data_IF_416609510523
#
_entry.id   IF_416609510523
#
_cell.length_a   1.000
_cell.length_b   1.000
_cell.length_c   1.000
_cell.angle_alpha   90.00
_cell.angle_beta   90.00
_cell.angle_gamma   90.00
#
_symmetry.space_group_name_H-M   'P 1'
#
loop_
_entity.id
_entity.type
_entity.pdbx_description
1 polymer ?
#
# COMPACT_ATOMS: atom_id res chain seq x y z
N UNK A 1 8.29 -5.66 -16.24
CA UNK A 1 7.11 -5.96 -15.11
C UNK A 1 7.11 -7.64 -14.84
N UNK A 2 8.02 -8.19 -13.83
CA UNK A 2 8.12 -9.68 -12.98
C UNK A 2 7.00 -9.67 -12.15
N UNK A 3 5.31 -9.58 -12.98
CA UNK A 3 4.41 -9.80 -12.01
C UNK A 3 4.02 -11.57 -11.62
N UNK A 4 3.69 -11.92 -10.57
CA UNK A 4 3.23 -12.99 -10.30
C UNK A 4 1.38 -13.27 -11.15
N UNK A 5 1.04 -12.04 -10.98
CA UNK A 5 -0.41 -11.90 -12.03
C UNK A 5 -0.42 -11.91 -13.50
N UNK A 6 -1.67 -12.85 -14.08
CA UNK A 6 -1.65 -12.58 -15.36
C UNK A 6 -2.25 -11.17 -16.03
N UNK A 7 -1.51 -10.99 -16.94
CA UNK A 7 -1.76 -9.84 -17.94
C UNK A 7 -3.03 -9.45 -17.73
N UNK A 8 -4.30 -10.18 -17.43
CA UNK A 8 -5.96 -10.02 -17.76
C UNK A 8 -6.37 -9.93 -16.60
N UNK A 9 -5.49 -9.90 -15.50
CA UNK A 9 -5.95 -9.41 -14.08
C UNK A 9 -5.92 -8.00 -13.91
N UNK A 10 -4.83 -7.16 -14.66
CA UNK A 10 -4.80 -5.99 -14.77
C UNK A 10 -5.81 -5.02 -15.19
N UNK A 11 -6.72 -5.96 -16.30
CA UNK A 11 -7.79 -4.84 -17.29
C UNK A 11 -8.69 -4.19 -16.38
N UNK A 12 -8.59 -4.53 -15.17
CA UNK A 12 -10.12 -3.66 -14.65
C UNK A 12 -9.29 -2.03 -14.15
N UNK A 13 -8.16 -2.25 -14.07
CA UNK A 13 -6.85 -0.84 -13.68
C UNK A 13 -7.48 0.24 -14.08
N UNK A 14 -7.41 1.25 -13.84
CA UNK A 14 -7.37 2.71 -14.47
C UNK A 14 -6.28 2.97 -15.46
N UNK A 15 -5.50 2.56 -15.61
CA UNK A 15 -3.78 2.35 -16.25
C UNK A 15 -3.70 0.75 -15.99
N UNK A 16 -3.01 -0.09 -16.58
CA UNK A 16 -2.60 -1.24 -16.93
C UNK A 16 -0.92 -1.10 -17.03
N UNK A 17 -0.42 -1.63 -15.72
CA UNK A 17 1.28 -1.42 -15.80
C UNK A 17 1.68 -2.61 -16.75
N UNK A 18 1.06 -4.00 -17.07
CA UNK A 18 1.24 -4.70 -17.23
C UNK A 18 1.59 -4.78 -18.84
N UNK A 19 0.86 -3.82 -19.37
CA UNK A 19 1.17 -3.76 -21.23
C UNK A 19 2.43 -2.44 -21.28
N UNK A 20 3.32 -1.63 -20.39
CA UNK A 20 4.13 -1.58 -20.76
C UNK A 20 5.63 -2.07 -20.67
N UNK A 21 6.22 -1.83 -21.90
CA UNK A 21 7.43 -3.04 -22.13
C UNK A 21 8.41 -2.37 -20.97
N UNK A 22 9.51 -3.72 -20.70
CA UNK A 22 10.38 -3.93 -20.13
C UNK A 22 11.56 -2.61 -21.21
N UNK A 23 12.32 -1.55 -20.02
CA UNK A 23 13.13 -0.23 -20.18
C UNK A 23 12.22 0.45 -21.10
N UNK A 24 10.94 0.67 -21.48
CA UNK A 24 10.20 1.62 -21.72
C UNK A 24 9.74 2.57 -20.40
N UNK A 25 9.48 3.72 -20.85
CA UNK A 25 9.15 4.96 -19.97
C UNK A 25 7.55 4.82 -19.91
N UNK A 26 6.95 4.65 -18.96
CA UNK A 26 5.51 4.75 -18.87
C UNK A 26 4.99 5.71 -19.29
N UNK A 27 5.39 7.07 -19.21
CA UNK A 27 4.84 8.33 -19.77
C UNK A 27 4.67 8.18 -20.84
N UNK A 28 5.39 7.17 -22.15
CA UNK A 28 5.51 7.03 -23.22
C UNK A 28 4.26 6.55 -23.86
N UNK A 29 3.77 5.40 -22.90
CA UNK A 29 2.11 4.98 -22.95
C UNK A 29 1.10 5.08 -22.67
N UNK A 30 1.46 6.11 -21.58
CA UNK A 30 0.03 7.18 -21.16
C UNK A 30 0.73 8.40 -21.26
N UNK A 31 0.23 9.17 -22.29
CA UNK A 31 0.93 10.80 -22.38
C UNK A 31 0.64 11.58 -21.72
N UNK A 32 -0.87 10.99 -21.05
CA UNK A 32 -1.85 11.72 -20.28
C UNK A 32 -1.33 11.76 -19.03
N UNK A 33 0.00 11.04 -18.24
CA UNK A 33 0.08 11.23 -17.11
C UNK A 33 1.31 12.34 -16.79
N UNK A 34 2.02 13.42 -18.37
CA UNK A 34 3.22 14.22 -18.65
C UNK A 34 2.10 15.38 -18.07
N UNK A 35 0.35 15.33 -18.36
CA UNK A 35 -0.13 16.65 -18.18
C UNK A 35 0.03 16.74 -16.37
N UNK A 36 0.44 16.07 -15.30
CA UNK A 36 0.46 16.23 -14.31
C UNK A 36 1.87 16.52 -13.31
N UNK A 37 2.28 17.56 -13.39
CA UNK A 37 3.86 17.88 -12.62
C UNK A 37 4.46 17.08 -11.69
N UNK A 38 3.61 16.36 -10.94
CA UNK A 38 3.87 15.62 -9.52
C UNK A 38 4.84 14.27 -10.12
N UNK A 39 3.50 13.59 -11.28
CA UNK A 39 4.03 12.23 -12.04
C UNK A 39 5.49 12.42 -12.56
N UNK A 40 5.36 13.23 -13.09
CA UNK A 40 7.35 13.89 -13.96
C UNK A 40 8.14 14.17 -12.69
N UNK A 41 8.38 14.78 -11.86
CA UNK A 41 8.55 15.67 -10.73
C UNK A 41 9.89 14.15 -10.53
N UNK A 42 10.80 14.24 -10.65
CA UNK A 42 12.31 12.68 -9.87
C UNK A 42 12.14 13.14 -8.25
N UNK A 43 12.10 11.96 -8.14
CA UNK A 43 12.10 11.32 -6.57
C UNK A 43 13.29 11.27 -5.83
N UNK A 44 14.71 11.16 -6.68
CA UNK A 44 16.04 11.06 -6.23
C UNK A 44 16.83 10.64 -7.41
N UNK A 45 17.82 10.30 -6.75
CA UNK A 45 18.90 9.81 -8.49
C UNK A 45 18.55 8.47 -8.45
N UNK A 46 18.06 7.29 -7.15
CA UNK A 46 18.61 6.25 -7.12
C UNK A 46 17.52 5.38 -7.86
N UNK A 47 15.97 6.12 -7.88
CA UNK A 47 15.26 5.91 -7.91
C UNK A 47 14.09 6.10 -9.40
N UNK A 48 14.14 5.42 -9.85
CA UNK A 48 13.92 5.33 -11.50
C UNK A 48 12.41 5.70 -11.38
N UNK A 49 11.60 6.90 -11.79
CA UNK A 49 10.31 7.53 -11.97
C UNK A 49 9.31 6.01 -12.71
N UNK A 50 9.83 5.74 -13.49
CA UNK A 50 8.74 4.55 -14.71
C UNK A 50 8.11 3.42 -13.65
N UNK A 51 9.44 2.70 -12.41
CA UNK A 51 8.92 1.85 -12.10
C UNK A 51 8.57 1.96 -10.31
N UNK A 52 8.60 3.43 -10.10
CA UNK A 52 7.66 3.85 -9.15
C UNK A 52 6.49 4.20 -9.57
N UNK A 53 5.79 5.19 -11.26
CA UNK A 53 4.93 4.86 -11.12
C UNK A 53 3.87 3.69 -11.39
N UNK A 54 4.59 2.78 -11.95
CA UNK A 54 4.11 1.19 -12.03
C UNK A 54 4.06 0.59 -10.35
N UNK A 55 4.91 0.86 -9.87
CA UNK A 55 4.73 0.93 -7.90
C UNK A 55 3.38 1.10 -7.36
N UNK A 56 3.18 2.48 -7.81
CA UNK A 56 2.04 3.06 -7.30
C UNK A 56 0.79 2.37 -8.36
N UNK A 57 0.60 2.49 -9.01
CA UNK A 57 -0.89 1.69 -10.04
C UNK A 57 -0.72 0.43 -9.36
N UNK A 58 0.37 -0.68 -9.06
CA UNK A 58 0.09 -1.72 -8.31
C UNK A 58 -0.68 -2.03 -7.00
N UNK A 59 0.05 -0.92 -6.46
CA UNK A 59 -0.36 -0.64 -5.28
C UNK A 59 -1.53 -0.06 -4.43
N UNK A 60 -2.03 1.02 -5.47
CA UNK A 60 -3.09 2.20 -5.38
C UNK A 60 -4.39 1.96 -6.44
N UNK A 61 -3.98 1.08 -7.41
CA UNK A 61 -5.32 1.11 -7.79
C UNK A 61 -6.63 0.36 -7.04
N UNK A 62 -7.86 1.06 -7.25
CA UNK A 62 -8.75 -0.10 -6.81
C UNK A 62 -8.94 -1.33 -7.07
N UNK A 63 -8.96 -0.94 -8.18
CA UNK A 63 -9.19 -2.87 -9.46
C UNK A 63 -7.46 -3.58 -9.50
N UNK A 64 -6.59 -3.18 -8.46
CA UNK A 64 -5.16 -3.84 -8.94
C UNK A 64 -5.56 -5.42 -7.95
N UNK A 65 -4.99 -6.37 -8.80
CA UNK A 65 -4.65 -7.58 -8.27
C UNK A 65 -4.47 -7.93 -7.25
N UNK A 66 -2.68 -6.69 -6.68
CA UNK A 66 -2.56 -6.84 -5.68
C UNK A 66 -3.47 -6.59 -3.98
N UNK A 67 -4.44 -5.83 -4.61
CA UNK A 67 -5.47 -5.90 -3.59
C UNK A 67 -6.14 -6.93 -3.18
N UNK A 68 -6.09 -7.64 -4.20
CA UNK A 68 -6.72 -9.31 -4.27
C UNK A 68 -5.77 -9.81 -3.43
N UNK A 69 -5.18 -10.57 -3.70
CA UNK A 69 -3.68 -11.27 -3.23
C UNK A 69 -3.41 -11.08 -2.13
N UNK A 70 -3.16 -9.43 -1.61
CA UNK A 70 -2.46 -9.40 -0.05
C UNK A 70 -3.12 -8.07 0.68
N UNK A 71 -3.86 -8.71 1.66
CA UNK A 71 -4.69 -7.81 2.11
C UNK A 71 -4.49 -6.62 2.78
N UNK A 72 -2.93 -7.53 3.62
CA UNK A 72 -1.62 -6.37 4.47
C UNK A 72 -1.35 -5.49 3.10
N UNK A 73 -1.52 -4.08 3.52
CA UNK A 73 -0.84 -3.06 2.62
C UNK A 73 0.63 -3.27 2.68
N UNK A 74 1.59 -3.20 3.93
CA UNK A 74 2.77 -3.46 3.93
C UNK A 74 3.75 -4.62 2.97
N UNK A 75 2.67 -5.75 3.29
CA UNK A 75 3.00 -6.76 2.16
C UNK A 75 3.19 -6.63 0.32
N UNK A 76 1.49 -6.24 0.01
CA UNK A 76 0.83 -5.54 -0.97
C UNK A 76 2.43 -4.32 -1.44
N UNK A 77 2.93 -3.68 -0.72
CA UNK A 77 3.94 -2.78 -1.07
C UNK A 77 5.21 -3.35 -1.70
N UNK A 78 5.44 -4.33 -0.51
CA UNK A 78 6.49 -4.86 -0.60
C UNK A 78 7.06 -6.25 -2.20
N UNK A 79 5.62 -6.55 -2.62
CA UNK A 79 5.59 -7.68 -3.44
C UNK A 79 5.28 -6.88 -4.35
N UNK A 80 4.99 -6.10 -4.68
CA UNK A 80 4.26 -4.99 -5.94
C UNK A 80 5.96 -4.25 -6.14
N UNK A 81 6.70 -4.18 -5.31
CA UNK A 81 8.22 -3.33 -5.56
C UNK A 81 8.58 -4.57 -5.94
N UNK A 82 9.05 -6.19 -5.79
CA UNK A 82 9.74 -7.17 -6.27
C UNK A 82 9.28 -7.41 -7.79
N UNK A 83 8.27 -7.00 -8.26
CA UNK A 83 7.38 -7.41 -9.27
C UNK A 83 7.75 -6.26 -10.16
N UNK A 84 7.80 -5.30 -10.19
CA UNK A 84 8.01 -3.79 -11.01
C UNK A 84 9.92 -3.71 -11.40
N UNK A 85 10.68 -4.72 -10.42
CA UNK A 85 12.13 -5.10 -10.84
C UNK A 85 12.89 -4.06 -9.12
N UNK A 86 12.33 -3.78 -7.98
CA UNK A 86 13.31 -2.92 -7.17
C UNK A 86 14.11 -3.75 -6.55
N UNK A 87 15.16 -3.81 -6.56
CA UNK A 87 16.42 -4.26 -6.21
C UNK A 87 16.74 -4.63 -4.87
N UNK A 88 16.70 -5.92 -4.36
CA UNK A 88 16.56 -6.56 -2.96
C UNK A 88 18.19 -6.45 -2.61
N UNK A 89 18.82 -6.05 -1.67
CA UNK A 89 20.14 -6.41 -1.36
C UNK A 89 20.94 -8.02 -0.82
N UNK A 90 21.32 -8.47 -0.46
CA UNK A 90 21.67 -9.90 -0.26
C UNK A 90 21.59 -10.45 1.42
N UNK A 91 20.73 -9.37 2.18
CA UNK A 91 20.13 -10.07 2.75
C UNK A 91 18.47 -9.94 2.97
N UNK A 92 18.24 -9.22 1.53
CA UNK A 92 16.66 -9.30 1.01
C UNK A 92 15.76 -8.41 1.97
N UNK A 93 16.57 -7.51 2.14
CA UNK A 93 15.81 -5.78 2.50
C UNK A 93 16.34 -4.81 0.88
N UNK A 94 15.13 -4.24 0.62
CA UNK A 94 14.79 -3.15 0.09
C UNK A 94 16.77 -2.04 0.02
N UNK A 95 17.18 -1.50 -0.93
CA UNK A 95 17.82 -0.08 -0.92
C UNK A 95 17.50 0.77 -0.19
N UNK A 96 17.76 1.61 0.96
CA UNK A 96 17.44 2.55 2.22
C UNK A 96 16.34 3.68 1.23
N UNK A 97 16.49 3.76 -0.17
CA UNK A 97 15.65 4.87 -0.89
C UNK A 97 14.01 4.20 -0.86
N UNK A 98 14.16 2.92 -1.52
CA UNK A 98 13.21 2.22 -1.24
C UNK A 98 12.16 2.11 -0.44
N UNK A 99 13.02 1.85 0.90
CA UNK A 99 12.50 1.66 2.37
C UNK A 99 11.85 2.57 3.07
N UNK A 100 12.47 4.04 2.10
CA UNK A 100 12.14 5.21 2.77
C UNK A 100 10.85 5.65 1.57
N UNK A 101 10.81 5.71 0.41
CA UNK A 101 9.31 5.70 -0.37
C UNK A 101 8.41 5.19 0.27
N UNK A 102 8.37 3.72 0.79
CA UNK A 102 7.69 2.60 1.21
C UNK A 102 6.86 2.83 2.30
N UNK A 103 7.82 2.96 3.63
CA UNK A 103 7.38 3.77 4.09
C UNK A 103 7.18 5.36 4.88
N UNK A 104 6.59 5.66 3.23
CA UNK A 104 6.02 7.11 3.58
C UNK A 104 6.58 8.72 3.57
N UNK A 105 8.28 8.15 3.90
CA UNK A 105 9.27 9.62 4.25
C UNK A 105 9.34 10.29 3.52
N UNK A 106 9.34 10.05 1.72
CA UNK A 106 9.53 10.64 0.60
C UNK A 106 8.49 11.12 0.49
N UNK A 107 8.50 13.02 0.39
CA UNK A 107 7.27 13.74 0.34
C UNK A 107 6.87 13.53 -1.20
N UNK A 108 7.14 13.65 -1.82
CA UNK A 108 7.73 13.48 -3.80
C UNK A 108 6.30 12.31 -3.58
N UNK A 109 6.76 11.25 -3.22
CA UNK A 109 6.35 10.06 -3.62
C UNK A 109 5.18 10.25 -3.10
N UNK A 110 5.04 10.61 -1.56
CA UNK A 110 3.32 10.76 -1.51
C UNK A 110 2.72 11.48 -1.99
N UNK A 111 2.97 12.45 -2.54
CA UNK A 111 2.50 13.53 -3.10
C UNK A 111 2.06 12.79 -4.53
N UNK A 112 2.70 12.35 -4.79
CA UNK A 112 2.82 10.99 -6.74
C UNK A 112 1.49 10.30 -5.80
N UNK A 113 1.70 9.12 -5.12
CA UNK A 113 0.13 7.93 -4.09
C UNK A 113 -0.99 9.41 -4.45
N UNK A 114 -0.89 10.46 -4.10
CA UNK A 114 -2.52 11.49 -3.53
C UNK A 114 -2.58 11.73 -4.83
N UNK A 115 -1.87 12.25 -5.79
CA UNK A 115 -2.32 12.82 -6.82
C UNK A 115 -3.15 11.53 -7.89
N UNK A 116 -2.24 10.11 -7.97
CA UNK A 116 -3.50 9.09 -8.06
C UNK A 116 -3.88 8.94 -7.87
N UNK A 117 -4.19 8.62 -6.14
CA UNK A 117 -5.18 8.35 -5.59
C UNK A 117 -6.53 8.84 -6.13
N UNK A 118 -6.72 9.96 -6.13
CA UNK A 118 -7.91 10.86 -6.55
C UNK A 118 -8.25 11.01 -7.99
N UNK A 119 -7.73 10.15 -8.73
CA UNK A 119 -8.03 10.23 -9.96
C UNK A 119 -9.38 9.21 -10.22
N UNK A 120 -9.18 8.29 -9.23
CA UNK A 120 -10.38 7.66 -8.86
C UNK A 120 -11.86 7.84 -8.67
N UNK A 121 -11.69 9.42 -8.24
CA UNK A 121 -13.34 9.85 -8.03
C UNK A 121 -13.97 9.24 -7.12
N UNK A 122 -13.02 8.61 -6.22
CA UNK A 122 -13.79 7.71 -5.08
C UNK A 122 -13.48 7.96 -3.87
N UNK A 123 -14.00 9.15 -3.21
CA UNK A 123 -13.69 9.81 -2.26
C UNK A 123 -13.15 8.68 -0.70
N UNK A 124 -14.53 7.67 -0.51
CA UNK A 124 -14.27 6.43 0.32
C UNK A 124 -12.96 6.02 -0.08
N UNK A 125 -12.54 6.02 -1.08
CA UNK A 125 -11.02 4.70 -1.72
C UNK A 125 -10.52 5.05 -1.18
N UNK A 126 -9.93 7.02 -1.53
CA UNK A 126 -8.88 7.98 -1.02
C UNK A 126 -8.72 7.91 0.78
N UNK A 127 -9.98 7.84 0.99
CA UNK A 127 -9.98 8.41 2.64
C UNK A 127 -9.59 6.48 3.30
N UNK A 128 -9.81 5.63 2.54
CA UNK A 128 -9.55 4.38 2.72
C UNK A 128 -7.94 4.21 3.11
N UNK A 129 -7.12 4.73 1.69
CA UNK A 129 -5.80 4.54 1.45
C UNK A 129 -5.25 5.55 2.92
N UNK A 130 -5.77 6.60 2.98
CA UNK A 130 -5.21 7.56 4.00
C UNK A 130 -4.69 7.11 5.43
N UNK A 131 -5.99 6.45 5.48
CA UNK A 131 -6.07 5.55 6.58
C UNK A 131 -5.40 4.12 6.92
N UNK A 132 -5.22 3.81 6.08
CA UNK A 132 -4.10 2.15 6.26
C UNK A 132 -2.79 2.94 6.04
N UNK A 133 -2.70 3.68 5.53
CA UNK A 133 -1.03 4.60 5.82
C UNK A 133 -0.73 4.80 7.37
N UNK A 134 -1.75 5.76 7.54
CA UNK A 134 -1.56 6.17 8.99
C UNK A 134 -1.95 5.32 10.26
N UNK A 135 -2.47 4.13 9.82
CA UNK A 135 -2.30 3.31 11.10
C UNK A 135 -1.31 2.71 11.21
N UNK A 136 -0.57 2.00 10.29
CA UNK A 136 0.70 1.37 10.55
C UNK A 136 2.09 1.96 10.51
N UNK A 137 1.54 3.38 10.35
CA UNK A 137 2.92 4.76 10.82
C UNK A 137 2.29 5.08 12.63
N UNK A 138 1.23 4.60 12.81
CA UNK A 138 0.96 5.22 14.55
C UNK A 138 1.40 3.49 15.54
N UNK A 139 0.87 2.48 14.04
CA UNK A 139 1.28 1.39 15.02
C UNK A 139 2.70 1.26 15.12
N UNK A 140 3.74 1.71 14.23
CA UNK A 140 5.02 1.31 14.36
C UNK A 140 5.57 2.95 15.48
N UNK A 141 4.73 4.06 16.21
CA UNK A 141 5.49 4.77 17.09
C UNK A 141 5.13 4.15 18.22
N UNK A 142 3.51 3.21 18.29
CA UNK A 142 2.95 2.44 19.54
C UNK A 142 4.30 1.41 19.68
N UNK A 143 4.92 0.75 18.76
CA UNK A 143 5.30 -0.31 19.01
C UNK A 143 7.44 -0.03 19.28
N UNK A 144 7.29 1.40 19.13
CA UNK A 144 8.28 2.31 19.46
C UNK A 144 8.54 2.49 21.02
N UNK A 145 6.78 2.57 21.83
CA UNK A 145 7.21 2.49 23.29
C UNK A 145 6.31 4.28 23.31
N UNK A 146 6.00 4.81 22.05
CA UNK A 146 4.95 5.77 22.29
C UNK A 146 3.25 5.42 23.05
N UNK A 147 3.28 4.79 23.79
CA UNK A 147 2.00 4.29 24.67
C UNK A 147 0.66 5.65 24.21
N UNK A 148 0.61 6.61 24.25
CA UNK A 148 -0.01 7.35 24.46
C UNK A 148 -0.77 7.83 23.20
N UNK A 149 -0.40 6.61 22.00
CA UNK A 149 -0.77 6.69 20.51
C UNK A 149 -1.65 5.67 20.46
N UNK A 150 -1.66 4.82 21.71
CA UNK A 150 -2.17 3.50 21.44
C UNK A 150 -3.82 3.87 21.58
N UNK A 151 -4.34 5.18 21.79
CA UNK A 151 -6.08 5.41 21.63
C UNK A 151 -6.13 6.35 19.95
N UNK A 152 -5.32 6.76 19.37
CA UNK A 152 -5.20 7.06 18.35
C UNK A 152 -5.32 6.04 17.08
N UNK A 153 -4.78 4.72 17.65
CA UNK A 153 -4.74 3.38 16.63
C UNK A 153 -5.93 2.70 16.84
N UNK A 154 -6.69 2.85 18.15
CA UNK A 154 -7.57 2.30 18.27
C UNK A 154 -8.78 3.14 16.97
N UNK A 155 -8.94 3.96 17.44
CA UNK A 155 -9.98 5.03 16.88
C UNK A 155 -9.75 4.93 14.89
N UNK A 156 -8.56 5.03 15.12
CA UNK A 156 -8.37 4.63 13.24
C UNK A 156 -8.74 3.45 12.92
N UNK A 157 -8.27 2.40 13.53
CA UNK A 157 -9.05 1.33 13.30
C UNK A 157 -10.41 1.13 13.19
N UNK A 158 -11.10 1.76 14.10
CA UNK A 158 -12.58 1.68 14.02
C UNK A 158 -13.53 2.59 12.73
N UNK A 159 -12.64 3.78 12.97
CA UNK A 159 -12.70 4.82 11.39
C UNK A 159 -12.57 3.51 9.77
N UNK A 160 -11.32 2.92 10.00
CA UNK A 160 -10.74 1.85 8.91
C UNK A 160 -12.25 0.79 8.59
N UNK A 161 -12.92 0.47 9.66
CA UNK A 161 -13.40 -1.02 9.95
C UNK A 161 -14.86 -0.51 9.15
N UNK A 162 -15.18 0.79 9.63
CA UNK A 162 -16.43 1.20 9.27
C UNK A 162 -16.32 1.93 7.71
N UNK A 163 -15.71 2.51 7.31
CA UNK A 163 -14.81 3.02 6.13
C UNK A 163 -14.78 1.89 4.86
N UNK A 164 -14.44 0.65 5.60
CA UNK A 164 -14.66 -0.59 4.45
C UNK A 164 -15.95 -1.34 3.89
N UNK A 165 -16.54 -1.40 5.76
CA UNK A 165 -17.98 -1.87 5.64
C UNK A 165 -19.15 -0.62 4.69
N UNK A 166 -18.55 0.60 4.91
CA UNK A 166 -18.69 1.53 3.70
C UNK A 166 -18.97 1.77 2.65
N UNK A 167 -17.63 1.33 1.86
CA UNK A 167 -17.19 1.03 0.78
C UNK A 167 -17.70 -0.39 0.24
N UNK A 168 -18.07 -1.41 1.01
CA UNK A 168 -18.52 -3.24 0.51
C UNK A 168 -20.13 -3.12 0.45
N UNK A 169 -20.77 -1.88 0.97
CA UNK A 169 -22.06 -1.98 1.44
C UNK A 169 -22.70 -1.21 -0.34
N UNK A 170 -21.61 -0.51 -0.56
CA UNK A 170 -21.83 0.92 -2.39
C UNK A 170 -21.20 -0.12 -3.32
N UNK A 171 -20.56 -0.98 -3.28
CA UNK A 171 -19.96 -2.04 -4.23
C UNK A 171 -21.07 -2.92 -4.31
N UNK A 172 -21.34 -3.31 -5.77
CA UNK A 172 -21.85 -4.94 -5.75
C UNK A 172 -21.39 -6.48 -5.67
N UNK A 173 -19.75 -5.78 -5.63
CA UNK A 173 -18.77 -6.63 -5.83
C UNK A 173 -18.27 -7.90 -5.00
N UNK A 174 -19.39 -8.87 -4.84
CA UNK A 174 -19.37 -10.00 -3.51
C UNK A 174 -17.96 -10.80 -2.82
N UNK A 175 -16.99 -10.64 -4.10
CA UNK A 175 -15.69 -11.35 -3.76
C UNK A 175 -14.42 -10.33 -2.68
N UNK A 176 -15.23 -9.18 -3.05
CA UNK A 176 -13.97 -7.90 -2.37
C UNK A 176 -14.80 -8.44 -0.67
N UNK A 177 -16.10 -8.16 -0.38
CA UNK A 177 -16.89 -8.43 0.71
C UNK A 177 -16.37 -9.63 1.64
N UNK A 178 -16.14 -10.91 1.14
CA UNK A 178 -15.80 -11.84 2.08
C UNK A 178 -14.10 -11.85 2.17
N UNK A 179 -12.96 -11.35 1.25
CA UNK A 179 -11.64 -11.21 1.46
C UNK A 179 -11.21 -9.73 2.57
N UNK A 180 -12.32 -9.30 2.55
CA UNK A 180 -12.37 -7.74 3.37
C UNK A 180 -12.85 -8.17 4.63
N UNK A 181 -14.16 -8.93 4.93
CA UNK A 181 -15.02 -9.46 6.12
C UNK A 181 -13.53 -10.24 7.25
N UNK A 182 -12.77 -11.50 6.12
CA UNK A 182 -11.88 -12.43 6.69
C UNK A 182 -10.40 -11.25 7.34
N UNK A 183 -9.82 -10.29 6.66
CA UNK A 183 -8.88 -9.58 7.27
C UNK A 183 -9.56 -8.95 8.26
N UNK A 184 -10.53 -8.44 8.47
CA UNK A 184 -10.92 -7.74 9.50
C UNK A 184 -10.97 -8.88 10.69
N UNK A 185 -11.44 -9.70 10.60
CA UNK A 185 -11.47 -10.92 11.49
C UNK A 185 -10.02 -11.45 12.06
N UNK A 186 -9.05 -11.62 11.14
CA UNK A 186 -7.98 -11.91 10.97
C UNK A 186 -6.73 -10.92 12.04
N UNK A 187 -6.82 -9.92 11.52
CA UNK A 187 -6.51 -8.04 11.86
C UNK A 187 -6.96 -8.04 13.36
N UNK A 188 -8.32 -7.89 13.73
CA UNK A 188 -8.88 -8.21 15.13
C UNK A 188 -8.90 -9.31 15.83
N UNK A 189 -8.40 -10.10 15.54
CA UNK A 189 -7.73 -11.34 16.41
C UNK A 189 -6.19 -10.99 16.72
N UNK A 190 -5.57 -10.40 15.88
CA UNK A 190 -3.93 -10.04 16.24
C UNK A 190 -3.30 -9.24 17.24
N UNK A 191 -4.44 -8.26 17.06
CA UNK A 191 -4.16 -6.59 17.49
C UNK A 191 -4.92 -6.62 18.84
N UNK A 192 -5.60 -7.07 19.68
CA UNK A 192 -6.41 -7.08 20.91
C UNK A 192 -5.39 -6.15 21.56
N UNK A 193 -5.25 -5.52 22.02
CA UNK A 193 -4.40 -4.84 23.25
C UNK A 193 -4.03 -5.64 24.04
N UNK A 194 -4.99 -6.74 24.82
CA UNK A 194 -4.56 -7.91 25.70
C UNK A 194 -3.34 -8.79 24.59
N UNK A 195 -3.15 -9.13 23.49
CA UNK A 195 -2.64 -9.84 22.51
C UNK A 195 -1.59 -8.84 22.59
N UNK A 196 -1.24 -7.99 22.50
CA UNK A 196 -0.27 -6.95 21.94
C UNK A 196 0.57 -6.80 23.49
N UNK A 197 -0.41 -6.03 24.56
CA UNK A 197 0.33 -6.24 26.13
C UNK A 197 0.80 -7.41 26.46
N UNK A 198 0.36 -8.98 26.24
CA UNK A 198 1.07 -10.05 26.30
C UNK A 198 2.18 -10.56 25.68
N UNK A 199 2.17 -10.16 23.90
CA UNK A 199 3.62 -10.30 23.60
C UNK A 199 4.60 -9.34 23.91
N UNK A 200 4.33 -7.89 24.17
CA UNK A 200 5.19 -6.99 24.94
C UNK A 200 5.49 -7.34 26.00
N UNK A 201 5.11 -7.85 26.98
CA UNK A 201 4.91 -8.89 28.43
C UNK A 201 6.13 -9.70 28.45
N UNK A 202 5.71 -11.09 26.98
CA UNK A 202 6.55 -12.05 26.92
C UNK A 202 8.19 -11.55 26.20
N UNK A 203 8.07 -10.23 26.00
CA UNK A 203 9.96 -10.18 25.07
C UNK A 203 9.64 -10.97 23.94
N UNK A 204 8.58 -11.13 23.19
CA UNK A 204 8.45 -11.51 22.28
C UNK A 204 7.82 -10.58 21.26
N UNK A 205 8.60 -10.38 19.81
CA UNK A 205 8.43 -9.20 18.83
C UNK A 205 7.47 -9.89 18.00
N UNK A 206 6.11 -8.81 18.29
CA UNK A 206 4.71 -9.10 17.64
C UNK A 206 5.43 -9.06 15.94
N UNK A 207 4.69 -10.42 15.51
CA UNK A 207 4.72 -10.83 13.92
C UNK A 207 4.52 -9.23 12.72
N UNK A 208 5.75 -9.60 12.22
CA UNK A 208 6.05 -7.54 11.36
C UNK A 208 7.31 -7.93 11.37
N UNK A 209 8.40 -8.78 10.86
CA UNK A 209 9.71 -8.81 11.10
C UNK A 209 10.29 -7.56 10.20
N UNK A 210 10.99 -6.84 11.12
CA UNK A 210 11.75 -5.87 10.19
C UNK A 210 12.90 -5.58 11.18
N UNK A 211 14.19 -6.00 10.90
CA UNK A 211 15.56 -5.98 10.88
C UNK A 211 15.94 -4.53 9.77
#
# INVERSE_FOLDING_TARGET
MNSQFAPIEFKKMWLDPSVVPEGESIFNRYPELKKYKIFTKSVGKTIDNTMLMQWIMCVYDQATPYREGFNNVSKRKTEAARDVGFEVTDSGIFHTDVEHFMKGKNATVNAKIVEYVRRHRNWKYTYLVAMENSYYKIMEEVVAGKTERVKDLRNIQEELEQTMADILNQDDNVVLKDTVMRYIEEERLSLRPEAIALKIAKGETPVGHFD
#
